data_IF_357757262241
#
_entry.id   IF_357757262241
#
_cell.length_a   1.000
_cell.length_b   1.000
_cell.length_c   1.000
_cell.angle_alpha   90.00
_cell.angle_beta   90.00
_cell.angle_gamma   90.00
#
_symmetry.space_group_name_H-M   'P 1'
#
loop_
_entity.id
_entity.type
_entity.pdbx_description
1 polymer ?
#
# COMPACT_ATOMS: atom_id res chain seq x y z
N UNK A 1 -6.09 -69.40 -20.77
CA UNK A 1 -5.16 -68.21 -19.99
C UNK A 1 -5.48 -67.08 -21.00
N UNK A 2 -6.31 -65.83 -20.82
CA UNK A 2 -6.16 -64.57 -21.24
C UNK A 2 -5.66 -63.82 -20.54
N UNK A 3 -4.31 -62.92 -20.74
CA UNK A 3 -4.18 -61.78 -19.55
C UNK A 3 -4.04 -60.71 -20.75
N UNK A 4 -5.29 -59.81 -21.18
CA UNK A 4 -5.44 -58.55 -21.71
C UNK A 4 -4.57 -57.14 -20.43
N UNK A 5 -3.71 -56.46 -20.87
CA UNK A 5 -2.91 -55.94 -19.81
C UNK A 5 -4.11 -54.31 -19.93
N UNK A 6 -4.12 -54.03 -19.20
CA UNK A 6 -5.30 -52.43 -18.76
C UNK A 6 -4.12 -51.60 -18.89
N UNK A 7 -4.11 -50.44 -20.05
CA UNK A 7 -3.47 -50.10 -20.25
C UNK A 7 -3.79 -48.50 -19.70
N UNK A 8 -3.24 -48.02 -18.48
CA UNK A 8 -3.41 -46.98 -17.52
C UNK A 8 -3.14 -45.74 -18.99
N UNK A 9 -3.96 -45.03 -19.39
CA UNK A 9 -3.21 -43.62 -19.81
C UNK A 9 -3.10 -42.39 -18.69
N UNK A 10 -2.02 -42.19 -18.26
CA UNK A 10 -1.44 -41.21 -17.56
C UNK A 10 -1.87 -40.13 -18.16
N UNK A 11 -3.01 -39.40 -18.14
CA UNK A 11 -3.17 -37.79 -18.43
C UNK A 11 -2.39 -37.07 -17.88
N UNK A 12 -1.23 -36.50 -18.76
CA UNK A 12 0.12 -35.25 -17.81
C UNK A 12 -1.02 -34.35 -18.31
N UNK A 13 -1.71 -33.36 -17.33
CA UNK A 13 -1.96 -31.99 -17.29
C UNK A 13 -1.02 -31.81 -17.49
N UNK A 14 -0.51 -30.98 -18.63
CA UNK A 14 0.43 -29.77 -18.73
C UNK A 14 0.23 -28.61 -18.43
N UNK A 15 -0.06 -28.12 -17.37
CA UNK A 15 -0.32 -26.23 -17.24
C UNK A 15 0.10 -26.16 -18.18
N UNK A 16 -0.36 -25.43 -19.13
CA UNK A 16 0.65 -23.93 -19.90
C UNK A 16 0.81 -22.84 -19.07
N UNK A 17 2.17 -22.79 -18.78
CA UNK A 17 2.65 -21.52 -18.20
C UNK A 17 2.62 -21.05 -19.51
N UNK A 18 2.17 -19.85 -19.42
CA UNK A 18 2.35 -19.07 -20.60
C UNK A 18 3.50 -18.75 -20.39
N UNK A 19 4.17 -18.84 -21.56
CA UNK A 19 5.74 -18.27 -21.87
C UNK A 19 5.60 -16.51 -22.45
N UNK A 20 6.44 -15.44 -21.31
CA UNK A 20 6.90 -14.24 -21.85
C UNK A 20 7.14 -14.09 -23.43
N UNK A 21 6.55 -14.48 -24.36
CA UNK A 21 6.14 -14.65 -25.72
C UNK A 21 6.36 -12.96 -26.24
N UNK A 22 5.68 -12.10 -25.48
CA UNK A 22 5.62 -10.24 -25.78
C UNK A 22 6.86 -9.93 -26.61
N UNK A 23 6.81 -8.76 -27.30
CA UNK A 23 7.64 -8.10 -27.55
C UNK A 23 8.08 -6.78 -26.38
N UNK A 24 9.65 -7.06 -26.30
CA UNK A 24 10.09 -6.31 -25.14
C UNK A 24 11.02 -5.07 -25.57
N UNK A 25 10.51 -4.17 -25.07
CA UNK A 25 11.40 -2.80 -25.74
C UNK A 25 12.24 -2.48 -24.46
N UNK A 26 13.28 -1.59 -24.81
CA UNK A 26 14.31 -1.12 -23.17
C UNK A 26 13.89 0.27 -23.46
N UNK A 27 13.39 0.73 -22.02
CA UNK A 27 12.97 2.28 -22.11
C UNK A 27 14.38 2.87 -21.46
N UNK A 28 14.77 4.01 -22.03
CA UNK A 28 15.38 4.71 -20.81
C UNK A 28 17.06 4.09 -20.21
N UNK A 29 17.76 3.07 -21.19
CA UNK A 29 18.85 2.64 -21.15
C UNK A 29 20.25 3.22 -20.27
N UNK A 30 19.96 4.41 -20.39
CA UNK A 30 21.45 5.15 -20.28
C UNK A 30 20.34 6.07 -18.69
N UNK A 31 19.27 5.75 -17.90
CA UNK A 31 18.79 6.93 -17.02
C UNK A 31 19.66 6.77 -15.94
N UNK A 32 19.96 5.25 -15.32
CA UNK A 32 21.03 5.88 -14.43
C UNK A 32 21.64 3.65 -13.77
N UNK A 33 22.87 3.51 -13.67
CA UNK A 33 23.22 2.33 -13.35
C UNK A 33 22.17 1.31 -12.27
N UNK A 34 21.96 0.52 -12.36
CA UNK A 34 21.18 0.11 -10.85
C UNK A 34 19.53 -0.23 -11.64
N UNK A 35 19.13 0.34 -12.65
CA UNK A 35 17.94 0.59 -13.15
C UNK A 35 17.57 0.21 -14.62
N UNK A 36 16.57 -0.29 -14.57
CA UNK A 36 16.19 -1.08 -16.10
C UNK A 36 14.73 -0.98 -16.25
N UNK A 37 14.48 -0.29 -17.04
CA UNK A 37 12.61 0.28 -17.49
C UNK A 37 12.64 -0.94 -18.80
N UNK A 38 11.51 -1.46 -18.55
CA UNK A 38 10.83 -1.77 -20.02
C UNK A 38 9.76 -1.85 -20.38
N UNK A 39 9.39 -1.99 -21.51
CA UNK A 39 7.64 -1.99 -21.94
C UNK A 39 7.32 -3.17 -22.73
N UNK A 40 6.77 -4.17 -22.15
CA UNK A 40 6.23 -5.22 -23.27
C UNK A 40 4.92 -5.02 -23.68
N UNK A 41 4.28 -5.77 -25.15
CA UNK A 41 3.86 -5.91 -25.76
C UNK A 41 3.49 -7.55 -25.42
N UNK A 42 2.32 -7.71 -24.53
CA UNK A 42 2.35 -9.40 -24.60
C UNK A 42 0.69 -9.88 -25.51
N UNK A 43 1.27 -10.93 -25.96
CA UNK A 43 0.71 -11.48 -27.10
C UNK A 43 -0.42 -12.03 -26.74
N UNK A 44 -0.55 -12.95 -25.55
CA UNK A 44 -1.94 -13.10 -25.25
C UNK A 44 -2.81 -11.88 -24.65
N UNK A 45 -4.08 -11.85 -25.15
CA UNK A 45 -5.05 -11.03 -25.27
C UNK A 45 -4.67 -9.63 -25.21
N UNK A 46 -3.94 -8.93 -26.07
CA UNK A 46 -3.17 -7.57 -25.83
C UNK A 46 -3.43 -6.56 -24.76
N UNK A 47 -1.62 -6.79 -23.46
CA UNK A 47 -1.73 -6.17 -22.42
C UNK A 47 -0.63 -5.69 -22.81
N UNK A 48 -0.27 -4.38 -22.29
CA UNK A 48 0.69 -3.28 -22.30
C UNK A 48 1.21 -3.49 -20.94
N UNK A 49 2.53 -3.73 -20.60
CA UNK A 49 3.03 -3.75 -19.01
C UNK A 49 4.30 -2.67 -18.97
N UNK A 50 4.49 -1.99 -18.26
CA UNK A 50 5.48 -1.36 -18.07
C UNK A 50 6.36 -2.04 -16.62
N UNK A 51 7.95 -2.09 -16.64
CA UNK A 51 8.38 -2.57 -15.66
C UNK A 51 9.12 -1.84 -15.13
N UNK A 52 9.94 -1.47 -14.44
CA UNK A 52 10.47 -1.36 -13.50
C UNK A 52 12.15 -2.07 -12.72
N UNK A 53 12.72 -2.58 -12.77
CA UNK A 53 13.53 -3.24 -11.92
C UNK A 53 14.62 -2.43 -11.52
N UNK A 54 15.16 -2.31 -10.08
CA UNK A 54 16.11 -1.81 -9.49
C UNK A 54 16.53 -3.02 -8.79
N UNK A 55 17.53 -2.36 -8.96
CA UNK A 55 18.85 -3.40 -8.42
C UNK A 55 19.29 -3.07 -6.66
N UNK A 56 18.97 -3.97 -6.03
CA UNK A 56 19.33 -3.84 -4.55
C UNK A 56 20.62 -3.79 -4.11
N UNK A 57 21.50 -3.70 -5.05
CA UNK A 57 22.91 -4.25 -4.93
C UNK A 57 23.52 -2.65 -4.82
N UNK A 58 22.64 -1.80 -6.11
CA UNK A 58 23.21 -0.34 -6.18
C UNK A 58 22.89 0.76 -5.11
N UNK A 59 23.48 0.99 -4.36
CA UNK A 59 23.72 1.82 -3.20
C UNK A 59 23.48 3.42 -3.23
N UNK A 60 23.20 3.87 -4.46
CA UNK A 60 22.80 4.99 -4.82
C UNK A 60 21.02 5.03 -5.28
N UNK A 61 20.63 4.28 -5.10
CA UNK A 61 18.88 4.07 -5.72
C UNK A 61 18.12 3.26 -4.47
N UNK A 62 17.16 4.03 -4.11
CA UNK A 62 16.39 4.03 -2.81
C UNK A 62 14.77 3.86 -3.24
N UNK A 63 14.44 2.86 -2.34
CA UNK A 63 12.70 2.63 -2.59
C UNK A 63 12.14 3.80 -1.14
N UNK A 64 11.35 4.44 -2.12
CA UNK A 64 10.48 5.02 -1.07
C UNK A 64 9.10 5.36 -1.31
N UNK A 65 8.35 5.94 -0.51
CA UNK A 65 7.15 5.91 -0.44
C UNK A 65 6.39 7.28 -0.58
N UNK A 66 5.35 7.99 -0.91
CA UNK A 66 5.21 9.14 -0.32
C UNK A 66 3.75 9.03 -0.24
N UNK A 67 3.00 10.34 0.61
CA UNK A 67 1.42 10.49 0.50
C UNK A 67 0.85 11.57 -0.20
N UNK A 68 -0.19 11.68 -0.78
CA UNK A 68 -0.60 12.77 -1.20
C UNK A 68 -0.88 13.93 -0.27
N UNK A 69 -0.38 15.50 -0.85
CA UNK A 69 -0.11 16.14 -0.12
C UNK A 69 0.18 16.02 1.31
N UNK A 70 1.48 15.23 1.43
CA UNK A 70 1.98 14.97 2.69
C UNK A 70 0.75 14.80 3.83
N UNK A 71 -0.29 14.25 3.81
CA UNK A 71 -1.47 13.63 4.79
C UNK A 71 -2.40 12.36 4.58
N UNK A 72 -3.06 12.04 4.89
CA UNK A 72 -4.04 10.95 5.14
C UNK A 72 -5.16 11.11 4.05
N UNK A 73 -5.78 12.44 4.75
CA UNK A 73 -6.61 13.59 4.09
C UNK A 73 -6.42 14.32 2.77
N UNK A 74 -6.38 13.16 1.63
CA UNK A 74 -6.47 14.41 0.08
C UNK A 74 -6.15 13.27 -0.58
N UNK A 75 -5.83 13.89 -2.40
CA UNK A 75 -5.59 12.88 -3.24
C UNK A 75 -4.81 14.16 -3.67
N UNK A 76 -3.57 13.24 -4.78
CA UNK A 76 -2.65 14.44 -5.68
C UNK A 76 -2.22 13.09 -6.71
N UNK A 77 -2.52 13.70 -7.82
CA UNK A 77 -1.72 12.79 -8.38
C UNK A 77 -0.30 12.01 -8.36
N UNK A 78 0.52 11.01 -9.11
CA UNK A 78 1.55 10.52 -9.20
C UNK A 78 2.94 11.55 -8.93
N UNK A 79 2.40 11.72 -10.59
CA UNK A 79 3.19 12.76 -11.15
C UNK A 79 3.58 14.18 -10.17
N UNK A 80 2.57 14.56 -9.41
CA UNK A 80 2.73 15.67 -8.64
C UNK A 80 3.36 15.51 -7.17
N UNK A 81 2.93 14.28 -6.96
CA UNK A 81 3.70 13.58 -5.75
C UNK A 81 5.32 13.83 -5.94
N UNK A 82 5.47 13.14 -7.30
CA UNK A 82 6.97 13.04 -7.90
C UNK A 82 7.29 14.61 -8.00
N UNK A 83 6.95 15.42 -8.48
CA UNK A 83 7.23 16.61 -8.59
C UNK A 83 7.45 17.81 -7.20
N UNK A 84 6.37 17.51 -6.35
CA UNK A 84 6.57 17.91 -4.98
C UNK A 84 7.90 17.30 -4.20
N UNK A 85 8.34 15.94 -4.33
CA UNK A 85 9.25 15.49 -3.73
C UNK A 85 10.25 16.38 -4.14
N UNK A 86 10.89 16.34 -5.68
CA UNK A 86 11.54 16.73 -6.73
C UNK A 86 12.00 18.25 -6.50
N UNK A 87 10.91 18.75 -6.12
CA UNK A 87 11.17 20.64 -5.86
C UNK A 87 11.72 20.81 -4.56
N UNK A 88 11.53 19.73 -3.46
CA UNK A 88 12.12 19.87 -1.69
C UNK A 88 13.60 20.05 -1.82
N UNK A 89 14.23 19.46 -2.66
CA UNK A 89 15.85 19.27 -2.91
C UNK A 89 15.93 18.33 -2.54
N UNK A 90 15.69 16.74 -1.71
CA UNK A 90 15.68 15.98 -1.28
C UNK A 90 16.25 14.65 -2.36
N UNK A 91 15.86 13.47 -2.26
CA UNK A 91 16.25 12.36 -2.95
C UNK A 91 15.93 12.77 -4.73
N UNK A 92 16.13 12.73 -5.53
CA UNK A 92 15.37 12.69 -7.10
C UNK A 92 14.43 11.63 -7.10
N UNK A 93 13.46 11.77 -7.77
CA UNK A 93 12.63 10.58 -7.86
C UNK A 93 12.79 10.15 -9.56
N UNK A 94 13.28 8.65 -9.76
CA UNK A 94 13.56 8.46 -10.81
C UNK A 94 12.49 7.75 -11.57
N UNK A 95 11.67 6.68 -10.67
CA UNK A 95 10.26 6.30 -11.15
C UNK A 95 9.50 6.65 -9.77
N UNK A 96 8.24 6.77 -10.47
CA UNK A 96 6.64 6.22 -9.15
C UNK A 96 5.68 6.03 -10.13
N UNK A 97 4.99 4.88 -9.07
CA UNK A 97 3.71 4.23 -9.44
C UNK A 97 2.65 4.71 -8.19
N UNK A 98 1.51 4.53 -8.51
CA UNK A 98 0.43 4.49 -7.52
C UNK A 98 1.06 3.63 -6.57
N UNK A 99 0.16 4.07 -5.00
CA UNK A 99 0.14 3.04 -4.20
C UNK A 99 -0.82 2.42 -3.98
N UNK A 100 -1.72 2.20 -2.14
CA UNK A 100 -2.37 1.63 -1.48
C UNK A 100 -3.52 1.49 -1.94
N UNK A 101 -4.61 1.43 -1.20
CA UNK A 101 -5.93 1.71 -1.06
C UNK A 101 -6.42 2.44 0.20
N UNK A 102 -7.89 3.24 -0.43
CA UNK A 102 -8.78 3.94 0.31
C UNK A 102 -9.88 4.31 0.01
N UNK A 103 -10.28 5.39 0.23
CA UNK A 103 -11.99 5.94 -0.32
C UNK A 103 -10.98 7.43 -0.93
N UNK A 104 -11.13 6.91 -2.63
CA UNK A 104 -10.78 8.34 -3.00
C UNK A 104 -11.95 10.00 -3.37
N UNK A 105 -13.29 9.56 -2.83
CA UNK A 105 -14.18 9.74 -2.70
C UNK A 105 -15.23 9.65 -1.95
N UNK A 106 -15.86 10.65 -0.79
CA UNK A 106 -16.84 9.60 -0.25
C UNK A 106 -17.93 11.03 -0.22
N UNK A 107 -19.51 10.58 -0.14
CA UNK A 107 -20.47 11.73 0.36
C UNK A 107 -20.49 12.46 1.48
N UNK A 108 -19.42 12.33 2.09
CA UNK A 108 -19.01 13.09 3.77
C UNK A 108 -17.62 13.98 3.28
N UNK A 109 -17.39 14.09 1.75
CA UNK A 109 -16.65 14.96 2.01
C UNK A 109 -14.99 15.01 2.00
N UNK A 110 -14.64 13.72 2.31
CA UNK A 110 -13.14 13.70 3.05
C UNK A 110 -12.08 13.93 2.36
N UNK A 111 -12.70 13.91 0.87
CA UNK A 111 -11.67 14.05 -0.62
C UNK A 111 -10.60 13.39 -0.81
N UNK A 112 -10.67 12.17 -0.24
CA UNK A 112 -9.57 10.94 -0.32
C UNK A 112 -8.88 10.80 1.29
N UNK A 113 -9.17 9.41 1.44
CA UNK A 113 -8.71 8.16 2.68
C UNK A 113 -7.36 7.29 2.56
N UNK A 114 -6.56 7.67 2.97
CA UNK A 114 -5.84 6.13 2.74
C UNK A 114 -6.06 5.27 4.20
N UNK A 115 -5.92 4.05 3.72
CA UNK A 115 -6.46 2.88 4.40
C UNK A 115 -4.99 1.99 4.98
N UNK A 116 -4.53 1.44 3.60
CA UNK A 116 -3.38 0.65 4.21
C UNK A 116 -2.08 0.92 4.97
N UNK A 117 -1.20 0.81 5.20
CA UNK A 117 -0.42 0.28 6.06
C UNK A 117 0.39 1.79 5.16
N UNK A 118 0.97 2.65 6.21
CA UNK A 118 1.93 3.81 5.32
C UNK A 118 2.84 3.96 6.51
N UNK A 119 4.07 4.12 6.23
CA UNK A 119 4.81 4.07 7.12
C UNK A 119 6.19 5.23 6.26
N UNK A 120 6.37 6.48 6.05
CA UNK A 120 7.30 7.06 5.42
C UNK A 120 8.69 8.06 6.38
N UNK A 121 9.57 7.70 6.18
CA UNK A 121 10.78 8.56 7.02
C UNK A 121 10.68 7.87 8.60
N UNK A 122 10.07 6.86 8.63
CA UNK A 122 9.86 6.15 10.11
C UNK A 122 9.03 6.68 10.82
N UNK A 123 7.94 7.34 10.41
CA UNK A 123 6.77 7.40 11.05
C UNK A 123 5.59 6.46 10.47
N UNK A 124 5.26 5.87 11.67
CA UNK A 124 3.68 5.08 11.08
C UNK A 124 2.69 5.62 10.43
N UNK A 125 2.03 6.36 9.76
CA UNK A 125 1.03 7.16 9.38
C UNK A 125 -0.20 6.81 9.77
N UNK A 126 -0.45 5.23 9.16
CA UNK A 126 -1.64 4.44 9.13
C UNK A 126 -1.15 3.09 9.58
N UNK A 127 -2.11 2.42 10.48
CA UNK A 127 -1.91 0.74 10.93
C UNK A 127 -1.93 -0.06 9.56
N UNK A 128 -1.48 -1.01 9.92
CA UNK A 128 -1.67 -2.21 8.84
C UNK A 128 -2.92 -2.52 8.86
N UNK A 129 -3.75 -2.96 7.84
CA UNK A 129 -5.19 -3.49 7.94
C UNK A 129 -5.18 -4.74 6.80
N UNK A 130 -4.32 -5.07 5.56
CA UNK A 130 -4.42 -5.96 4.49
C UNK A 130 -2.77 -6.51 5.39
N UNK A 131 -2.56 -7.44 7.01
CA UNK A 131 -1.69 -7.99 7.20
C UNK A 131 -0.67 -8.06 6.47
N UNK A 132 -1.02 -9.26 5.59
CA UNK A 132 -0.54 -10.11 4.77
C UNK A 132 -0.08 -9.87 3.88
N UNK A 133 -0.30 -8.76 3.10
CA UNK A 133 -0.11 -7.93 1.95
C UNK A 133 0.52 -6.10 2.05
N UNK A 134 1.67 -6.07 2.90
CA UNK A 134 2.46 -5.56 3.05
C UNK A 134 3.82 -5.33 2.74
N UNK A 135 5.04 -3.94 2.36
CA UNK A 135 5.66 -4.12 2.15
C UNK A 135 6.55 -3.52 3.08
N UNK A 136 7.75 -3.41 3.20
CA UNK A 136 9.17 -2.48 3.84
C UNK A 136 10.31 -2.56 3.92
N UNK A 137 10.85 -1.41 3.83
CA UNK A 137 12.24 -1.32 4.08
C UNK A 137 12.55 -0.95 5.39
N UNK A 138 14.27 -1.62 5.60
CA UNK A 138 14.30 -1.06 7.36
C UNK A 138 15.62 -0.05 6.56
N UNK A 139 15.65 0.12 8.06
CA UNK A 139 17.14 1.65 8.15
C UNK A 139 17.91 0.99 7.24
N UNK A 140 18.43 -0.54 7.49
CA UNK A 140 19.66 -1.30 7.02
C UNK A 140 19.42 -1.53 5.35
N UNK A 141 18.36 -1.45 4.95
CA UNK A 141 17.76 -1.95 3.58
C UNK A 141 17.25 -2.96 3.29
N UNK A 142 16.94 -3.50 4.46
CA UNK A 142 16.58 -5.47 4.73
C UNK A 142 14.86 -4.67 3.90
N UNK A 143 14.80 -5.68 2.66
CA UNK A 143 13.00 -6.16 2.51
C UNK A 143 12.14 -6.67 3.29
N UNK A 144 11.17 -6.50 3.80
CA UNK A 144 10.40 -6.95 4.51
C UNK A 144 8.87 -7.39 3.75
N UNK A 145 8.35 -8.32 3.93
CA UNK A 145 7.24 -9.05 3.74
C UNK A 145 6.61 -9.89 4.50
N UNK A 146 6.96 -9.84 5.61
CA UNK A 146 6.70 -10.69 6.69
C UNK A 146 5.40 -10.08 7.48
N UNK A 147 3.93 -10.80 7.67
CA UNK A 147 2.37 -10.29 8.14
C UNK A 147 2.64 -9.41 9.21
N UNK A 148 2.54 -8.10 9.30
CA UNK A 148 2.60 -7.16 10.15
C UNK A 148 1.21 -7.01 11.09
N UNK A 149 1.17 -6.44 11.96
CA UNK A 149 0.49 -6.40 13.34
C UNK A 149 1.51 -5.11 14.36
N UNK A 150 -0.09 -4.64 14.57
CA UNK A 150 -0.11 -3.14 15.29
C UNK A 150 -0.68 -3.27 16.73
N UNK A 151 0.52 -3.82 17.57
CA UNK A 151 0.34 -4.02 19.32
C UNK A 151 0.38 -2.28 19.50
N UNK A 152 -0.57 -1.81 19.96
CA UNK A 152 -1.15 -0.36 20.49
C UNK A 152 -1.93 0.31 21.70
N UNK A 153 -1.54 0.58 22.52
CA UNK A 153 -2.58 0.75 23.77
C UNK A 153 -2.11 2.50 24.82
N UNK A 154 -3.40 2.96 25.05
CA UNK A 154 -3.40 4.10 25.65
C UNK A 154 -3.26 3.99 26.84
N UNK A 155 -2.49 4.22 27.62
CA UNK A 155 -2.78 4.10 29.31
C UNK A 155 -3.12 5.61 30.29
N UNK A 156 -4.14 5.77 31.15
CA UNK A 156 -4.45 6.64 32.15
C UNK A 156 -4.66 6.16 33.30
N UNK A 157 -4.58 6.53 34.43
CA UNK A 157 -4.04 6.43 35.21
C UNK A 157 -3.78 4.89 36.10
N UNK A 158 -4.38 4.03 36.22
CA UNK A 158 -4.10 2.50 36.58
C UNK A 158 -4.71 1.71 35.21
N UNK A 159 -5.61 1.87 34.00
CA UNK A 159 -6.13 1.66 33.33
C UNK A 159 -5.22 1.86 31.52
N UNK A 160 -5.68 0.52 31.11
CA UNK A 160 -4.99 0.64 29.65
C UNK A 160 -6.25 0.32 28.77
N UNK A 161 -6.64 1.18 27.69
CA UNK A 161 -7.34 1.02 26.52
C UNK A 161 -6.90 0.74 25.48
N UNK A 162 -7.23 -0.60 24.35
CA UNK A 162 -6.52 -0.86 23.15
C UNK A 162 -6.50 0.22 22.50
N UNK A 163 -5.56 0.96 21.48
CA UNK A 163 -5.46 1.67 20.33
C UNK A 163 -5.56 0.98 19.21
N UNK A 164 -6.72 0.89 18.20
CA UNK A 164 -7.12 0.33 17.16
C UNK A 164 -6.17 0.90 16.38
N UNK A 165 -6.36 2.28 15.49
CA UNK A 165 -6.25 2.80 14.68
C UNK A 165 -5.37 4.04 15.00
N UNK A 166 -4.79 4.73 13.80
CA UNK A 166 -3.88 5.79 13.14
C UNK A 166 -4.41 6.28 12.37
N UNK A 167 -5.23 7.44 12.21
CA UNK A 167 -5.26 8.46 11.21
C UNK A 167 -6.61 7.46 10.56
N UNK A 168 -7.54 7.04 10.81
CA UNK A 168 -8.41 6.52 10.15
C UNK A 168 -9.92 7.05 10.32
N UNK A 169 -10.74 6.86 9.30
CA UNK A 169 -12.43 7.04 9.29
C UNK A 169 -12.86 6.63 10.64
N UNK A 170 -13.48 7.56 10.98
CA UNK A 170 -14.78 6.30 11.87
C UNK A 170 -15.40 5.31 11.42
N UNK A 171 -15.49 4.85 10.26
CA UNK A 171 -15.97 3.67 9.58
C UNK A 171 -15.48 2.21 9.71
N UNK A 172 -14.22 2.30 10.31
CA UNK A 172 -13.06 1.21 10.25
C UNK A 172 -13.46 0.38 11.46
N UNK A 173 -14.38 0.28 12.21
CA UNK A 173 -14.72 -0.21 13.32
C UNK A 173 -14.06 0.06 14.71
N UNK A 174 -12.80 0.67 14.48
CA UNK A 174 -12.21 0.51 16.02
C UNK A 174 -13.00 1.59 16.85
N UNK A 175 -12.33 1.13 18.31
CA UNK A 175 -12.78 2.02 19.21
C UNK A 175 -12.25 3.09 20.03
N UNK A 176 -11.08 3.26 19.56
CA UNK A 176 -10.07 4.23 19.53
C UNK A 176 -9.61 4.03 18.80
N UNK A 177 -9.25 5.70 18.22
CA UNK A 177 -8.55 6.32 17.01
C UNK A 177 -7.54 7.33 17.94
N UNK A 178 -6.38 7.62 17.15
CA UNK A 178 -5.44 8.64 17.51
C UNK A 178 -5.39 9.28 16.29
N UNK A 179 -5.34 10.55 16.11
CA UNK A 179 -5.31 11.49 14.91
C UNK A 179 -3.89 12.47 15.68
N UNK A 180 -2.85 12.22 14.28
CA UNK A 180 -1.60 13.44 14.64
C UNK A 180 -2.29 13.68 13.41
N UNK A 181 -0.96 15.19 13.01
CA UNK A 181 -1.30 16.02 12.44
C UNK A 181 -1.10 15.45 10.48
N UNK A 182 -0.10 14.39 10.75
CA UNK A 182 -0.56 13.80 9.58
C UNK A 182 -1.62 12.99 8.82
N UNK A 183 -3.00 13.24 9.67
CA UNK A 183 -4.68 12.87 9.09
C UNK A 183 -4.50 14.20 8.15
N UNK A 184 -4.48 15.58 8.67
CA UNK A 184 -5.06 16.73 8.41
C UNK A 184 -4.97 17.70 9.17
N UNK A 185 -6.34 19.01 9.02
CA UNK A 185 -6.30 19.62 9.93
C UNK A 185 -7.34 19.66 10.80
N UNK A 186 -7.71 18.87 10.87
CA UNK A 186 -9.26 18.35 12.18
C UNK A 186 -9.81 17.13 11.68
N UNK A 187 -9.77 16.33 12.74
CA UNK A 187 -10.61 15.25 12.65
C UNK A 187 -11.68 14.56 11.81
N UNK A 188 -12.37 15.05 11.31
CA UNK A 188 -13.45 15.33 10.32
C UNK A 188 -14.26 14.42 11.04
N UNK A 189 -14.10 14.28 12.20
CA UNK A 189 -15.24 13.12 13.15
C UNK A 189 -17.01 14.12 13.08
N UNK A 190 -17.64 13.46 13.79
CA UNK A 190 -19.20 14.05 14.10
C UNK A 190 -19.68 13.77 15.57
N UNK A 191 -20.39 14.85 15.80
CA UNK A 191 -20.80 15.06 17.67
C UNK A 191 -21.38 14.08 17.51
N UNK A 192 -21.82 14.09 18.96
CA UNK A 192 -22.08 12.74 19.76
C UNK A 192 -21.77 11.12 19.30
N UNK A 193 -21.02 11.13 18.34
CA UNK A 193 -20.36 10.08 17.95
C UNK A 193 -19.29 9.16 18.98
N UNK A 194 -18.39 10.12 19.48
CA UNK A 194 -17.39 9.86 20.45
C UNK A 194 -17.03 11.05 21.41
N UNK A 195 -16.40 10.96 22.11
CA UNK A 195 -15.11 11.86 22.69
C UNK A 195 -13.59 12.16 22.18
N UNK A 196 -13.40 13.45 22.15
CA UNK A 196 -11.92 13.76 21.26
C UNK A 196 -11.22 14.14 22.78
N UNK A 197 -10.00 13.86 23.42
CA UNK A 197 -8.90 13.85 23.83
C UNK A 197 -7.58 14.26 23.13
N UNK A 198 -8.23 15.89 23.36
CA UNK A 198 -6.81 16.68 22.86
C UNK A 198 -5.72 16.79 23.99
N UNK A 199 -4.60 16.14 23.21
CA UNK A 199 -3.30 15.66 24.05
C UNK A 199 -2.33 16.45 23.56
N UNK A 200 -1.40 16.72 24.48
CA UNK A 200 -0.14 17.08 24.05
C UNK A 200 1.13 16.38 25.13
N UNK A 201 2.39 16.67 24.59
CA UNK A 201 3.76 16.02 25.26
C UNK A 201 4.32 14.56 24.64
N UNK A 202 3.26 14.71 23.31
CA UNK A 202 3.77 13.37 22.32
C UNK A 202 5.06 13.77 21.68
N UNK A 203 6.37 12.93 21.08
CA UNK A 203 7.34 13.19 20.60
C UNK A 203 7.21 13.00 19.17
N UNK A 204 6.97 13.68 18.39
CA UNK A 204 6.64 13.20 16.49
C UNK A 204 7.22 13.54 16.03
N UNK A 205 7.50 12.72 15.66
CA UNK A 205 6.95 11.37 14.81
C UNK A 205 6.55 10.41 15.43
N UNK A 206 5.74 9.73 14.82
CA UNK A 206 5.00 8.44 15.57
C UNK A 206 5.72 7.38 15.34
N UNK A 207 7.03 6.55 15.97
CA UNK A 207 7.23 5.61 15.19
C UNK A 207 6.82 4.27 15.60
N UNK A 208 7.21 3.47 15.21
CA UNK A 208 6.99 1.84 14.61
C UNK A 208 7.03 1.03 16.22
N UNK A 209 8.52 1.37 17.33
CA UNK A 209 8.16 1.20 18.54
C UNK A 209 8.54 2.40 19.48
N UNK A 210 7.34 2.97 20.02
CA UNK A 210 6.81 4.18 21.04
C UNK A 210 6.16 4.01 22.14
N UNK A 211 7.27 4.81 23.16
CA UNK A 211 6.29 4.75 24.53
C UNK A 211 6.44 6.19 24.88
N UNK A 212 5.80 7.18 24.78
CA UNK A 212 5.78 8.28 25.68
C UNK A 212 4.89 8.83 26.35
N UNK A 213 5.34 9.45 27.37
CA UNK A 213 3.94 10.30 28.38
C UNK A 213 3.37 11.42 27.33
N UNK A 214 1.48 11.47 28.24
CA UNK A 214 1.00 13.08 27.21
C UNK A 214 0.43 13.43 28.30
N UNK A 215 -0.49 14.14 28.20
CA UNK A 215 -1.36 15.22 28.72
C UNK A 215 -2.30 15.56 27.86
N UNK A 216 -3.48 14.98 28.73
CA UNK A 216 -4.72 15.69 28.24
C UNK A 216 -5.10 17.08 28.47
N UNK A 217 -4.95 17.78 27.61
CA UNK A 217 -5.18 19.52 27.66
C UNK A 217 -6.94 19.78 27.70
N UNK A 218 -7.44 18.83 26.43
CA UNK A 218 -8.82 19.15 26.71
C UNK A 218 -9.65 17.92 26.43
N UNK A 219 -11.04 17.66 26.70
CA UNK A 219 -11.97 16.84 26.17
C UNK A 219 -13.33 17.49 25.66
N UNK A 220 -13.43 17.49 23.89
CA UNK A 220 -14.44 17.57 23.44
C UNK A 220 -15.41 16.51 23.11
N UNK A 221 -16.84 17.25 23.33
CA UNK A 221 -17.80 16.19 22.59
C UNK A 221 -18.47 16.87 21.24
N UNK A 222 -18.18 17.52 20.96
CA UNK A 222 -18.40 18.94 19.53
C UNK A 222 -18.51 17.90 18.30
N UNK A 223 -17.40 17.42 18.14
CA UNK A 223 -16.35 16.67 17.15
C UNK A 223 -15.52 17.20 16.53
N UNK A 224 -14.67 16.70 15.45
CA UNK A 224 -14.25 18.19 14.36
C UNK A 224 -12.77 18.77 14.92
N UNK A 225 -12.34 18.69 16.11
CA UNK A 225 -12.11 19.31 16.72
C UNK A 225 -10.18 19.37 15.46
N UNK A 226 -9.90 20.33 16.14
CA UNK A 226 -8.31 21.21 14.92
C UNK A 226 -7.11 20.38 16.02
N UNK A 227 -6.46 19.39 14.64
CA UNK A 227 -5.19 18.64 15.42
C UNK A 227 -4.17 19.78 15.48
N UNK A 228 -3.43 19.22 16.80
CA UNK A 228 -2.17 20.64 17.30
C UNK A 228 -1.24 20.05 16.07
N UNK A 229 -0.19 21.18 16.70
CA UNK A 229 0.86 20.49 15.15
C UNK A 229 1.57 19.93 16.34
N UNK A 230 1.90 19.98 17.28
CA UNK A 230 2.95 19.22 18.37
C UNK A 230 2.51 18.49 19.20
N UNK A 231 0.76 17.93 19.08
CA UNK A 231 0.03 16.98 19.84
C UNK A 231 -0.62 16.16 18.87
N UNK A 232 -1.94 15.85 19.37
CA UNK A 232 -2.34 14.50 18.75
C UNK A 232 -3.68 14.74 19.40
N UNK A 233 -4.97 13.68 18.73
CA UNK A 233 -6.46 13.74 18.97
C UNK A 233 -6.62 12.09 19.70
N UNK A 234 -6.97 11.67 20.56
CA UNK A 234 -7.41 10.42 21.04
C UNK A 234 -8.69 10.31 20.65
N UNK A 235 -9.52 9.76 19.60
CA UNK A 235 -10.82 10.13 19.44
C UNK A 235 -11.51 8.24 20.33
N UNK A 236 -12.11 8.63 20.94
CA UNK A 236 -13.03 7.38 21.40
C UNK A 236 -14.25 7.08 21.48
N UNK A 237 -14.57 6.17 20.95
CA UNK A 237 -16.03 5.91 20.32
C UNK A 237 -17.19 5.77 21.31
N UNK A 238 -17.94 6.20 21.39
CA UNK A 238 -19.08 6.71 22.38
C UNK A 238 -20.32 5.36 22.95
N UNK A 239 -19.67 3.92 21.74
CA UNK A 239 -20.66 2.92 21.86
C UNK A 239 -19.41 1.99 23.01
N UNK A 240 -18.26 2.23 23.02
CA UNK A 240 -17.08 1.85 24.25
C UNK A 240 -17.47 2.30 25.72
N UNK A 241 -17.96 0.65 26.11
CA UNK A 241 -18.74 0.80 27.50
C UNK A 241 -16.98 0.62 28.71
N UNK A 242 -16.48 1.33 28.24
CA UNK A 242 -14.74 1.22 29.44
C UNK A 242 -14.73 2.32 30.43
N UNK A 243 -15.02 2.22 31.86
CA UNK A 243 -15.70 3.48 32.81
C UNK A 243 -13.78 4.04 32.93
N UNK A 244 -13.06 3.65 32.60
CA UNK A 244 -11.76 4.64 32.01
C UNK A 244 -12.04 5.72 31.14
N UNK A 245 -12.96 5.65 29.90
CA UNK A 245 -13.16 6.56 29.19
C UNK A 245 -13.52 8.06 30.63
N UNK A 246 -14.10 8.03 31.47
CA UNK A 246 -14.34 8.98 32.18
C UNK A 246 -13.14 9.61 32.93
N UNK A 247 -11.84 8.97 33.34
CA UNK A 247 -10.34 9.55 33.60
C UNK A 247 -10.07 10.32 32.54
N UNK A 248 -10.18 10.65 31.44
CA UNK A 248 -9.83 11.51 30.04
C UNK A 248 -10.36 12.57 30.29
N UNK A 249 -9.51 13.71 31.51
CA UNK A 249 -10.29 14.93 31.64
C UNK A 249 -9.23 15.91 31.62
N UNK A 250 -9.57 17.46 31.75
CA UNK A 250 -8.59 17.93 31.59
C UNK A 250 -7.59 17.97 32.77
N UNK A 251 -6.08 18.48 32.37
CA UNK A 251 -5.23 17.97 33.33
C UNK A 251 -4.33 15.98 33.37
N UNK A 252 -5.02 15.10 33.13
CA UNK A 252 -4.97 14.05 33.41
C UNK A 252 -3.78 13.47 32.46
N UNK A 253 -3.00 12.35 33.11
CA UNK A 253 -1.53 12.55 32.86
C UNK A 253 -2.13 10.68 32.17
N UNK A 254 -1.12 10.55 30.82
CA UNK A 254 -1.22 8.85 30.59
C UNK A 254 -0.04 8.76 29.74
N UNK A 255 0.40 7.37 28.93
CA UNK A 255 1.25 7.01 28.72
C UNK A 255 0.52 6.07 27.15
N UNK A 256 1.09 6.98 26.18
CA UNK A 256 0.65 5.70 24.36
C UNK A 256 2.07 4.83 24.53
N UNK A 257 1.88 3.87 24.36
CA UNK A 257 3.03 2.74 23.79
C UNK A 257 1.96 2.22 22.41
N UNK A 258 3.11 1.59 21.52
CA UNK A 258 3.20 1.13 20.32
C UNK A 258 4.30 0.50 20.01
N UNK A 259 4.00 -0.92 19.40
CA UNK A 259 5.02 -1.82 18.74
C UNK A 259 4.38 -2.42 17.33
N UNK A 260 5.39 -2.23 16.50
CA UNK A 260 5.29 -3.56 15.37
C UNK A 260 5.44 -4.96 15.65
N UNK A 261 4.91 -5.94 15.29
CA UNK A 261 4.92 -7.35 15.33
C UNK A 261 4.77 -7.76 13.61
N UNK A 262 5.96 -8.39 13.26
CA UNK A 262 7.29 -8.99 14.21
C UNK A 262 8.07 -7.91 14.27
N UNK A 263 9.02 -7.74 15.47
CA UNK A 263 9.78 -6.70 15.96
C UNK A 263 10.83 -6.09 15.07
N UNK A 264 11.21 -6.82 13.61
CA UNK A 264 11.81 -6.07 12.61
C UNK A 264 11.08 -4.71 11.61
N UNK A 265 9.72 -5.05 12.18
CA UNK A 265 8.95 -3.79 11.81
C UNK A 265 9.09 -2.67 12.33
N UNK A 266 9.59 -2.79 13.71
CA UNK A 266 10.11 -1.55 14.17
C UNK A 266 11.17 -0.46 13.52
N UNK A 267 11.66 -0.99 12.93
CA UNK A 267 13.07 -0.33 12.28
C UNK A 267 12.87 -0.01 10.88
N UNK A 268 11.19 0.10 9.95
CA UNK A 268 11.27 0.51 8.83
C UNK A 268 11.23 1.98 8.67
N UNK A 269 11.88 2.24 7.87
CA UNK A 269 12.10 3.49 7.30
C UNK A 269 10.55 3.58 5.95
N UNK A 270 10.21 2.88 5.33
CA UNK A 270 9.47 3.13 4.06
C UNK A 270 8.67 1.68 3.99
N UNK A 271 7.30 2.16 4.45
CA UNK A 271 6.08 0.81 3.81
C UNK A 271 5.40 1.43 3.54
N UNK A 272 4.37 0.42 2.62
CA UNK A 272 3.37 0.93 2.02
C UNK A 272 2.56 -0.86 1.78
N UNK A 273 0.78 -1.04 2.52
CA UNK A 273 0.48 -1.79 2.08
C UNK A 273 -0.44 -1.77 0.78
N UNK A 274 -0.74 -2.42 0.36
CA UNK A 274 -1.73 -3.62 -0.64
C UNK A 274 -3.21 -4.22 -0.02
N UNK A 275 -3.06 -4.96 -1.29
CA UNK A 275 -5.03 -5.48 -0.49
C UNK A 275 -4.35 -6.83 -0.17
N UNK A 276 -3.87 -8.01 -1.69
CA UNK A 276 -3.47 -8.90 -1.25
C UNK A 276 -1.94 -9.29 -2.11
N UNK A 277 -1.49 -10.46 -0.87
CA UNK A 277 0.00 -11.06 -1.30
C UNK A 277 -0.73 -11.92 -2.67
N UNK A 278 0.18 -11.74 -3.73
CA UNK A 278 0.28 -12.41 -4.63
C UNK A 278 1.81 -13.16 -4.71
N UNK A 279 2.53 -13.06 -4.73
CA UNK A 279 3.48 -14.31 -4.42
C UNK A 279 4.20 -14.22 -2.34
N UNK A 280 4.41 -15.58 -2.55
CA UNK A 280 5.05 -15.72 -1.36
C UNK A 280 6.02 -17.24 -1.76
N UNK A 281 7.42 -16.88 -0.89
CA UNK A 281 8.20 -18.03 -1.47
C UNK A 281 7.87 -18.53 -3.19
N UNK A 282 8.01 -17.43 -4.26
CA UNK A 282 7.90 -17.83 -5.41
C UNK A 282 6.71 -18.53 -6.08
N UNK A 283 5.65 -18.81 -5.01
CA UNK A 283 4.70 -19.72 -5.02
C UNK A 283 3.21 -18.28 -4.97
N UNK A 284 2.24 -18.57 -6.31
CA UNK A 284 1.06 -17.70 -6.82
C UNK A 284 0.51 -18.35 -5.21
N UNK A 285 -0.54 -17.09 -4.75
CA UNK A 285 -1.45 -17.18 -3.47
C UNK A 285 -2.34 -18.63 -4.30
N UNK A 286 -2.91 -19.38 -3.28
CA UNK A 286 -3.27 -20.68 -3.41
C UNK A 286 -5.44 -20.14 -3.85
N UNK A 287 -5.62 -18.84 -3.12
CA UNK A 287 -7.23 -18.62 -3.34
C UNK A 287 -7.04 -17.98 -5.24
N UNK A 288 -6.14 -17.54 -5.11
CA UNK A 288 -5.53 -16.98 -6.49
C UNK A 288 -5.81 -18.34 -7.72
N UNK A 289 -4.52 -19.33 -7.57
CA UNK A 289 -4.95 -20.60 -8.37
C UNK A 289 -6.20 -20.87 -8.09
N UNK A 290 -6.82 -21.00 -7.16
CA UNK A 290 -8.03 -22.20 -6.98
C UNK A 290 -9.44 -21.22 -7.87
N UNK A 291 -9.50 -19.99 -7.94
CA UNK A 291 -10.46 -18.89 -8.59
C UNK A 291 -10.24 -19.22 -9.80
N UNK A 292 -8.57 -19.34 -10.51
CA UNK A 292 -8.77 -19.02 -11.87
C UNK A 292 -8.78 -20.41 -12.27
N UNK A 293 -8.32 -21.68 -12.02
CA UNK A 293 -8.77 -23.20 -12.00
C UNK A 293 -10.41 -23.05 -12.03
N UNK A 294 -10.96 -22.55 -11.50
CA UNK A 294 -12.47 -22.98 -11.09
C UNK A 294 -13.54 -22.22 -12.63
N UNK A 295 -12.72 -21.08 -13.16
CA UNK A 295 -13.19 -19.84 -13.63
C UNK A 295 -13.33 -20.46 -15.34
N UNK A 296 -14.29 -21.67 -15.96
CA UNK A 296 -14.29 -22.31 -17.04
C UNK A 296 -14.46 -21.61 -18.55
N UNK A 297 -14.13 -19.81 -18.02
CA UNK A 297 -14.43 -18.97 -19.47
C UNK A 297 -13.23 -17.77 -19.04
N UNK A 298 -12.23 -17.45 -18.64
CA UNK A 298 -11.38 -16.23 -19.51
C UNK A 298 -12.01 -15.67 -20.56
N UNK A 299 -12.51 -15.03 -21.32
CA UNK A 299 -12.45 -13.90 -21.75
C UNK A 299 -11.42 -12.62 -22.36
N UNK A 300 -11.19 -12.83 -22.94
CA UNK A 300 -10.01 -11.20 -23.07
C UNK A 300 -11.00 -10.31 -23.37
N UNK A 301 -10.39 -9.15 -21.86
CA UNK A 301 -10.94 -8.05 -21.94
C UNK A 301 -12.40 -8.07 -21.80
N UNK A 302 -12.84 -8.95 -20.85
CA UNK A 302 -13.99 -9.07 -20.57
C UNK A 302 -14.07 -8.80 -18.78
N UNK A 303 -14.39 -7.77 -18.95
CA UNK A 303 -15.20 -7.49 -16.87
C UNK A 303 -16.07 -8.71 -15.82
N UNK A 304 -15.70 -8.83 -15.01
CA UNK A 304 -16.25 -9.98 -14.32
C UNK A 304 -16.48 -9.10 -12.99
N UNK A 305 -18.24 -9.56 -12.17
CA UNK A 305 -18.01 -8.42 -11.21
C UNK A 305 -17.11 -9.11 -9.86
N UNK A 306 -16.49 -9.98 -10.17
CA UNK A 306 -15.19 -10.52 -9.07
C UNK A 306 -14.06 -9.95 -9.43
N UNK A 307 -13.87 -8.90 -9.10
CA UNK A 307 -12.33 -7.90 -9.68
C UNK A 307 -10.81 -8.43 -9.86
N UNK A 308 -10.80 -9.90 -8.76
CA UNK A 308 -9.45 -10.77 -8.51
C UNK A 308 -9.18 -11.67 -9.92
N UNK A 309 -11.00 -11.87 -10.54
CA UNK A 309 -10.54 -13.02 -12.03
C UNK A 309 -10.74 -11.59 -13.16
N UNK A 310 -10.99 -10.29 -13.23
CA UNK A 310 -11.71 -9.28 -14.10
C UNK A 310 -10.13 -9.27 -14.84
N UNK A 311 -10.08 -8.66 -16.12
CA UNK A 311 -8.76 -7.60 -16.58
C UNK A 311 -8.96 -6.46 -16.42
N UNK A 312 -8.18 -5.98 -15.41
CA UNK A 312 -8.11 -4.69 -15.32
C UNK A 312 -6.56 -3.69 -15.37
N UNK A 313 -6.44 -2.71 -15.34
CA UNK A 313 -5.45 -2.00 -14.86
C UNK A 313 -4.86 -2.70 -13.89
N UNK A 314 -3.53 -3.14 -13.54
CA UNK A 314 -2.91 -3.47 -12.19
C UNK A 314 -1.34 -2.22 -11.76
N UNK A 315 -1.53 -2.91 -10.69
CA UNK A 315 -0.21 -2.29 -10.28
C UNK A 315 0.61 -3.10 -9.10
N UNK A 316 1.58 -3.56 -9.11
CA UNK A 316 2.20 -4.20 -8.11
C UNK A 316 4.01 -3.83 -8.16
N UNK A 317 3.73 -4.67 -6.80
CA UNK A 317 5.74 -4.65 -6.15
C UNK A 317 6.08 -5.95 -5.74
N UNK A 318 6.81 -6.28 -6.70
CA UNK A 318 7.49 -7.77 -5.83
C UNK A 318 9.20 -7.11 -5.81
N UNK A 319 9.85 -8.25 -5.21
CA UNK A 319 10.80 -8.33 -5.12
C UNK A 319 11.47 -9.84 -4.87
N UNK A 320 12.93 -9.73 -5.04
CA UNK A 320 13.70 -11.24 -4.45
C UNK A 320 15.12 -10.32 -4.20
N UNK A 321 16.10 -11.41 -3.80
CA UNK A 321 17.34 -11.42 -3.45
C UNK A 321 18.15 -10.22 -4.16
N UNK A 322 17.88 -9.72 -5.00
CA UNK A 322 18.46 -8.82 -6.09
C UNK A 322 17.90 -7.72 -6.48
N UNK A 323 16.39 -7.89 -6.41
CA UNK A 323 15.56 -6.94 -7.38
C UNK A 323 14.29 -6.24 -6.45
N UNK A 324 13.95 -4.96 -6.77
CA UNK A 324 12.72 -4.53 -6.79
C UNK A 324 12.30 -4.83 -8.20
N UNK A 325 11.12 -5.13 -8.14
CA UNK A 325 10.20 -4.52 -9.28
C UNK A 325 8.79 -4.02 -8.70
N UNK A 326 8.63 -3.08 -10.05
CA UNK A 326 7.34 -2.17 -9.78
C UNK A 326 7.11 -2.41 -11.27
N UNK A 327 6.27 -2.97 -11.37
CA UNK A 327 5.10 -3.09 -12.04
C UNK A 327 3.95 -2.62 -12.46
N UNK A 328 3.49 -2.50 -13.44
CA UNK A 328 2.03 -1.30 -14.19
C UNK A 328 1.48 -1.91 -14.97
N UNK A 329 0.46 -2.58 -15.58
CA UNK A 329 -0.28 -3.15 -16.44
C UNK A 329 -1.25 -1.75 -16.97
N UNK A 330 -1.32 -1.13 -18.43
CA UNK A 330 -2.69 -0.98 -18.76
C UNK A 330 -3.78 -1.46 -19.05
N UNK A 331 -4.91 -1.38 -19.07
CA UNK A 331 -6.16 -2.31 -19.15
C UNK A 331 -7.57 -1.10 -19.38
N UNK A 332 -8.38 -2.13 -19.54
CA UNK A 332 -9.76 -1.30 -20.45
C UNK A 332 -10.20 -0.62 -21.63
N UNK A 333 -8.74 -0.94 -22.30
CA UNK A 333 -8.67 0.04 -23.60
C UNK A 333 -8.50 -1.21 -24.71
N UNK A 334 -9.62 -1.23 -25.44
CA UNK A 334 -10.26 -2.36 -26.28
C UNK A 334 -9.26 -1.91 -27.51
N UNK A 335 -8.50 -2.93 -28.08
CA UNK A 335 -7.61 -2.76 -29.45
C UNK A 335 -5.60 -2.69 -28.87
N UNK A 336 -5.61 -1.93 -27.53
CA UNK A 336 -4.36 -1.15 -27.07
C UNK A 336 -4.22 -2.41 -25.95
N UNK A 337 -5.12 -2.40 -24.71
CA UNK A 337 -4.72 -3.29 -23.59
C UNK A 337 -5.94 -3.61 -22.69
N UNK A 338 -5.88 -4.60 -22.74
CA UNK A 338 -7.37 -5.50 -21.86
C UNK A 338 -7.09 -5.49 -20.64
N UNK A 339 -5.78 -5.50 -20.33
CA UNK A 339 -5.37 -6.11 -19.08
C UNK A 339 -4.63 -7.14 -18.05
N UNK A 340 -5.00 -7.54 -16.96
CA UNK A 340 -4.59 -8.42 -16.07
C UNK A 340 -5.49 -8.65 -15.13
N UNK A 341 -5.52 -10.29 -15.27
CA UNK A 341 -6.46 -10.71 -13.68
C UNK A 341 -5.03 -10.67 -13.11
N UNK A 342 -5.42 -11.23 -11.76
CA UNK A 342 -4.28 -11.04 -10.21
C UNK A 342 -3.41 -12.06 -10.52
N UNK A 343 -4.09 -13.52 -11.16
CA UNK A 343 -3.25 -14.82 -11.43
C UNK A 343 -2.55 -14.46 -12.40
N UNK A 344 -2.61 -13.24 -13.54
CA UNK A 344 -1.71 -13.83 -14.33
C UNK A 344 -0.60 -12.56 -14.40
N UNK A 345 -0.95 -11.46 -13.45
CA UNK A 345 -0.07 -10.59 -12.65
C UNK A 345 1.16 -11.65 -11.84
N UNK A 346 0.47 -11.80 -11.00
CA UNK A 346 1.18 -12.97 -10.27
C UNK A 346 2.02 -14.22 -11.00
N UNK A 347 1.91 -14.41 -12.12
CA UNK A 347 2.35 -15.71 -12.64
C UNK A 347 3.69 -14.56 -13.62
N UNK A 348 3.43 -13.60 -14.14
CA UNK A 348 4.23 -12.96 -14.90
C UNK A 348 5.41 -11.92 -13.64
N UNK A 349 4.81 -11.81 -12.49
CA UNK A 349 5.94 -11.32 -11.49
C UNK A 349 7.11 -12.72 -11.32
N UNK A 350 6.61 -13.78 -11.35
CA UNK A 350 7.55 -14.99 -11.11
C UNK A 350 8.46 -14.99 -12.60
N UNK A 351 7.75 -15.00 -13.59
CA UNK A 351 8.69 -15.07 -14.87
C UNK A 351 9.60 -13.57 -14.29
N UNK A 352 9.14 -12.40 -14.01
CA UNK A 352 10.22 -11.80 -14.32
C UNK A 352 11.39 -12.17 -13.00
N UNK A 353 10.63 -12.84 -12.10
CA UNK A 353 12.30 -13.87 -11.13
C UNK A 353 11.40 -13.53 -9.38
N UNK A 354 10.72 -12.52 -9.36
CA UNK A 354 9.91 -11.82 -7.79
C UNK A 354 9.62 -13.25 -7.35
N UNK A 355 9.89 -13.46 -6.20
CA UNK A 355 10.03 -14.28 -4.87
C UNK A 355 9.35 -13.99 -4.15
N UNK A 356 8.40 -12.47 -3.66
CA UNK A 356 7.57 -12.12 -2.89
C UNK A 356 6.92 -10.90 -3.64
N UNK A 357 5.56 -10.77 -3.50
CA UNK A 357 5.29 -9.32 -4.40
C UNK A 357 3.40 -9.07 -3.66
N UNK A 358 3.43 -8.30 -3.87
CA UNK A 358 1.77 -7.62 -3.53
C UNK A 358 1.43 -6.73 -4.99
N UNK A 359 -0.20 -6.90 -4.45
CA UNK A 359 -1.01 -5.98 -5.57
C UNK A 359 -1.16 -4.58 -4.83
N UNK A 360 -1.13 -3.54 -5.39
CA UNK A 360 -1.13 -2.29 -5.21
C UNK A 360 -2.38 -2.05 -5.91
N UNK A 361 -3.07 -0.59 -5.59
CA UNK A 361 -4.78 0.03 -6.25
C UNK A 361 -4.66 -0.07 -7.38
N UNK A 362 -5.29 0.00 -8.45
CA UNK A 362 -5.49 -1.00 -10.10
C UNK A 362 -6.35 0.03 -10.51
N UNK A 363 -6.60 -0.15 -11.59
CA UNK A 363 -8.06 0.46 -12.62
C UNK A 363 -7.24 2.02 -13.34
N UNK A 364 -8.13 2.46 -13.04
CA UNK A 364 -7.39 4.09 -13.45
C UNK A 364 -6.41 4.75 -12.43
N UNK A 365 -5.84 4.12 -11.31
CA UNK A 365 -4.88 4.76 -10.68
C UNK A 365 -3.93 4.42 -11.17
N UNK A 366 -3.71 2.80 -11.69
CA UNK A 366 -2.37 2.42 -12.25
C UNK A 366 -1.53 3.68 -13.27
N UNK A 367 -0.76 3.83 -12.52
CA UNK A 367 0.15 5.26 -13.44
C UNK A 367 1.79 4.49 -13.10
N UNK A 368 2.58 4.87 -14.02
CA UNK A 368 3.99 4.67 -14.12
C UNK A 368 4.54 6.08 -14.77
N UNK A 369 5.70 6.96 -13.99
CA UNK A 369 5.57 7.81 -14.18
C UNK A 369 7.28 7.58 -13.73
N UNK A 370 8.10 8.21 -15.07
CA UNK A 370 9.09 8.24 -15.63
C UNK A 370 9.97 9.54 -15.60
N UNK A 371 11.08 10.34 -14.72
CA UNK A 371 11.78 11.63 -14.61
C UNK A 371 10.20 12.36 -14.70
N UNK A 372 9.01 12.74 -14.15
CA UNK A 372 8.10 13.62 -13.93
C UNK A 372 6.82 13.49 -15.10
N UNK A 373 7.22 12.27 -16.08
CA UNK A 373 6.62 11.97 -17.16
C UNK A 373 5.69 10.79 -17.28
N UNK A 374 4.28 10.92 -16.96
CA UNK A 374 3.62 9.79 -16.86
C UNK A 374 3.91 8.82 -18.60
N UNK A 375 4.36 7.90 -18.79
CA UNK A 375 4.66 6.82 -19.71
C UNK A 375 3.58 6.32 -20.04
N UNK A 376 2.96 4.77 -19.57
CA UNK A 376 1.93 4.74 -19.57
C UNK A 376 0.91 5.38 -20.17
N UNK A 377 -0.64 4.20 -20.32
CA UNK A 377 -1.78 4.87 -20.76
C UNK A 377 -2.74 4.84 -19.80
N UNK A 378 -3.07 6.10 -18.83
CA UNK A 378 -3.96 5.45 -17.70
C UNK A 378 -5.30 5.06 -18.30
N UNK A 379 -6.34 4.24 -17.89
CA UNK A 379 -7.46 4.07 -18.09
C UNK A 379 -8.35 4.96 -18.24
N UNK A 380 -8.03 5.64 -17.33
CA UNK A 380 -9.33 7.02 -17.32
C UNK A 380 -8.99 8.06 -18.24
N UNK A 381 -8.43 8.00 -19.08
CA UNK A 381 -8.08 8.82 -20.54
C UNK A 381 -7.04 10.10 -19.96
N UNK A 382 -6.76 10.61 -18.40
CA UNK A 382 -5.76 11.32 -17.58
C UNK A 382 -5.60 10.60 -16.76
N UNK A 383 -4.33 11.22 -16.03
CA UNK A 383 -3.76 10.58 -14.77
C UNK A 383 -4.56 10.84 -13.63
N UNK A 384 -5.09 10.11 -12.60
CA UNK A 384 -5.88 9.98 -11.90
C UNK A 384 -5.13 10.56 -10.46
N UNK A 385 -6.24 11.03 -9.59
CA UNK A 385 -5.55 11.64 -8.01
C UNK A 385 -5.05 10.34 -7.19
N UNK A 386 -4.60 9.78 -6.36
CA UNK A 386 -4.46 8.87 -5.90
C UNK A 386 -3.76 8.96 -4.62
N UNK A 387 -3.39 8.06 -3.39
CA UNK A 387 -3.85 8.51 -2.41
C UNK A 387 -2.33 8.86 -1.53
N UNK A 388 -1.41 8.05 -1.82
CA UNK A 388 0.13 7.77 -2.00
C UNK A 388 0.87 6.75 -2.78
N UNK A 389 2.15 7.23 -3.66
CA UNK A 389 2.91 6.50 -4.12
C UNK A 389 3.92 5.89 -3.74
N UNK A 390 4.67 5.11 -4.57
CA UNK A 390 5.89 4.45 -4.35
C UNK A 390 6.83 5.07 -5.47
N UNK A 391 8.17 5.16 -5.00
CA UNK A 391 9.46 5.61 -5.84
C UNK A 391 10.38 4.96 -5.39
N UNK A 392 10.94 4.71 -6.75
CA UNK A 392 12.54 4.10 -6.91
C UNK A 392 13.43 5.92 -6.88
N UNK A 393 13.73 6.09 -5.92
CA UNK A 393 14.68 7.74 -6.02
C UNK A 393 15.87 6.99 -6.18
N UNK A 394 17.06 7.90 -6.43
CA UNK A 394 18.76 8.17 -6.65
C UNK A 394 18.93 9.37 -5.71
N UNK A 395 20.27 9.46 -4.60
CA UNK A 395 21.58 10.57 -4.31
C UNK A 395 21.83 11.08 -5.80
N UNK A 396 22.18 10.50 -6.28
CA UNK A 396 22.64 10.97 -7.80
C UNK A 396 21.93 12.17 -8.63
N UNK A 397 22.55 13.54 -8.85
CA UNK A 397 21.39 14.42 -9.19
C UNK A 397 21.06 14.39 -10.19
#
# INVERSE_FOLDING_TARGET
MHKFSTLISLLLITATIAHAGGEKEVLFPELTPGLQLYRYKWDVETCVLYVAEMSRTEPTLHFEVALAKAQVLGKETVRSMANRRNQRGDRRVLVATNGGFGVLGDMRGYGGVLENLHIQDGELITQPTDTDACFGVTSTGEFLSSPVQMEASIQIGTHTLPLGCINQRRLDGCQVTLYTPRLGESTRTNRRRGIEAIISGLSLPLTANYVHPYRVEQVSRDGNSVIPRDGAILWMNARLKDPSVSQFSAGAKGTLKLTLSPPEWNHVQHAIGGRLRLLKDSKINETLVKMHNEEKRHTPGKRTPILNLSHEPRTALGYNADKLFLVVADGRQPKYSTGLTLYELASILIELGATEAINLDGGSSSTFVVNDTVINKPSGQQERDVLNAVFITTDVP
#
